data_IF_845468680421
#
_entry.id   IF_845468680421
#
_cell.length_a   1.000
_cell.length_b   1.000
_cell.length_c   1.000
_cell.angle_alpha   90.00
_cell.angle_beta   90.00
_cell.angle_gamma   90.00
#
_symmetry.space_group_name_H-M   'P 1'
#
loop_
_entity.id
_entity.type
_entity.pdbx_description
1 polymer ?
#
# COMPACT_ATOMS: atom_id res chain seq x y z
N UNK A 1 37.32 -50.96 33.42
CA UNK A 1 36.77 -51.47 32.22
C UNK A 1 35.51 -50.63 31.81
N UNK A 2 34.93 -50.06 30.42
CA UNK A 2 33.65 -49.68 30.16
C UNK A 2 34.10 -47.88 29.68
N UNK A 3 34.45 -47.56 28.95
CA UNK A 3 33.62 -46.72 27.77
C UNK A 3 32.09 -45.89 27.88
N UNK A 4 32.59 -45.13 27.76
CA UNK A 4 31.10 -44.10 27.78
C UNK A 4 30.87 -42.56 26.95
N UNK A 5 31.15 -42.24 25.52
CA UNK A 5 31.11 -41.01 24.72
C UNK A 5 30.00 -39.74 25.37
N UNK A 6 30.70 -38.96 24.71
CA UNK A 6 29.94 -37.46 25.13
C UNK A 6 28.42 -37.06 24.63
N UNK A 7 27.91 -35.98 24.43
CA UNK A 7 26.90 -35.48 23.85
C UNK A 7 27.22 -33.39 24.47
N UNK A 8 26.58 -32.95 23.23
CA UNK A 8 26.93 -31.29 23.03
C UNK A 8 25.61 -31.11 24.23
N UNK A 9 25.68 -29.50 24.55
CA UNK A 9 24.69 -28.49 24.95
C UNK A 9 23.94 -28.23 23.76
N UNK A 10 22.66 -27.98 24.08
CA UNK A 10 21.86 -26.91 23.09
C UNK A 10 21.46 -25.67 23.79
N UNK A 11 21.18 -24.11 23.08
CA UNK A 11 21.63 -23.18 23.33
C UNK A 11 19.76 -22.35 24.26
N UNK A 12 19.80 -21.43 24.31
CA UNK A 12 18.22 -21.33 25.16
C UNK A 12 17.12 -20.86 24.27
N UNK A 13 16.24 -21.82 24.72
CA UNK A 13 14.56 -21.31 24.12
C UNK A 13 14.24 -19.84 24.17
N UNK A 14 14.68 -18.96 23.48
CA UNK A 14 14.19 -17.77 23.65
C UNK A 14 12.80 -17.52 22.52
N UNK A 15 12.00 -17.93 22.86
CA UNK A 15 10.48 -17.83 21.86
C UNK A 15 10.40 -15.80 21.82
N UNK A 16 11.41 -15.71 21.34
CA UNK A 16 10.69 -14.37 21.01
C UNK A 16 9.68 -14.15 19.71
N UNK A 17 8.37 -13.47 20.74
CA UNK A 17 7.17 -13.40 19.97
C UNK A 17 7.84 -11.99 18.69
N UNK A 18 8.40 -12.69 17.79
CA UNK A 18 8.35 -11.59 16.72
C UNK A 18 6.54 -10.95 16.17
N UNK A 19 6.57 -10.38 17.19
CA UNK A 19 5.40 -9.19 16.35
C UNK A 19 5.69 -8.16 15.17
N UNK A 20 5.04 -8.22 14.00
CA UNK A 20 5.28 -7.58 13.08
C UNK A 20 5.62 -6.05 13.43
N UNK A 21 6.92 -5.89 12.57
CA UNK A 21 7.55 -4.53 13.04
C UNK A 21 5.95 -3.74 12.95
N UNK A 22 5.66 -2.48 13.56
CA UNK A 22 4.28 -1.44 13.52
C UNK A 22 4.86 -0.65 12.34
N UNK A 23 4.34 -1.09 11.35
CA UNK A 23 4.48 0.03 10.13
C UNK A 23 5.25 1.32 10.20
N UNK A 24 6.00 2.17 9.96
CA UNK A 24 6.61 3.29 10.02
C UNK A 24 5.38 4.37 10.43
N UNK A 25 5.11 4.81 11.56
CA UNK A 25 4.44 5.83 11.58
C UNK A 25 4.18 7.37 10.96
N UNK A 26 4.46 7.37 9.35
CA UNK A 26 4.47 8.04 8.05
C UNK A 26 4.12 7.87 7.31
N UNK A 27 3.67 5.77 7.09
CA UNK A 27 2.79 5.98 5.46
C UNK A 27 1.49 5.82 6.41
N UNK A 28 1.29 6.13 7.36
CA UNK A 28 -0.45 6.18 7.63
C UNK A 28 -1.37 6.55 6.31
N UNK A 29 -1.65 6.01 5.96
CA UNK A 29 -3.19 6.43 4.80
C UNK A 29 -3.86 7.03 5.62
N UNK A 30 -4.15 8.87 5.57
CA UNK A 30 -4.76 9.89 6.09
C UNK A 30 -6.47 8.87 6.21
N UNK A 31 -7.28 9.54 7.20
CA UNK A 31 -9.04 9.29 7.47
C UNK A 31 -9.76 9.53 6.14
N UNK A 32 -8.87 10.18 5.18
CA UNK A 32 -9.79 10.45 3.71
C UNK A 32 -9.31 9.46 2.51
N UNK A 33 -10.11 9.56 1.21
CA UNK A 33 -10.10 8.94 0.44
C UNK A 33 -9.02 10.29 -0.37
N UNK A 34 -8.81 11.01 -0.45
CA UNK A 34 -8.00 12.71 -0.92
C UNK A 34 -6.72 12.38 0.11
N UNK A 35 -6.83 12.21 1.10
CA UNK A 35 -5.55 12.03 2.49
C UNK A 35 -4.95 10.97 1.69
N UNK A 36 -5.20 9.29 1.20
CA UNK A 36 -4.90 8.16 0.63
C UNK A 36 -3.70 8.95 -0.69
N UNK A 37 -4.78 9.17 -1.41
CA UNK A 37 -4.24 9.83 -3.27
C UNK A 37 -2.97 10.76 -2.66
N UNK A 38 -2.89 12.03 -1.55
CA UNK A 38 -2.00 12.62 -1.52
C UNK A 38 -0.50 11.78 -0.94
N UNK A 39 -1.16 11.00 0.43
CA UNK A 39 0.02 10.13 0.63
C UNK A 39 0.68 9.19 -0.48
N UNK A 40 -0.01 8.74 -1.51
CA UNK A 40 0.52 7.94 -2.39
C UNK A 40 1.38 8.82 -3.27
N UNK A 41 1.22 10.15 -3.68
CA UNK A 41 2.18 11.04 -4.46
C UNK A 41 3.09 11.77 -3.60
N UNK A 42 3.07 11.65 -2.49
CA UNK A 42 4.14 12.06 -1.45
C UNK A 42 5.29 10.87 -1.42
N UNK A 43 4.79 9.81 -1.62
CA UNK A 43 5.55 8.43 -1.46
C UNK A 43 6.23 8.13 -2.85
N UNK A 44 5.82 8.03 -3.72
CA UNK A 44 6.60 8.53 -4.99
C UNK A 44 7.09 9.48 -5.37
N UNK A 45 7.40 10.77 -4.99
CA UNK A 45 8.07 11.69 -4.47
C UNK A 45 9.20 11.08 -3.94
N UNK A 46 8.99 10.52 -2.94
CA UNK A 46 10.15 10.62 -1.80
C UNK A 46 11.40 9.10 -2.22
N UNK A 47 10.36 8.13 -3.46
CA UNK A 47 11.06 6.93 -3.98
C UNK A 47 10.97 5.95 -2.78
N UNK A 48 9.65 5.76 -2.07
CA UNK A 48 9.66 5.01 -1.09
C UNK A 48 8.40 3.44 -1.73
N UNK A 49 8.81 2.71 -2.48
CA UNK A 49 8.40 1.73 -2.82
C UNK A 49 6.95 0.73 -2.03
N UNK A 50 8.08 0.63 -0.84
CA UNK A 50 7.19 0.08 -0.02
C UNK A 50 6.18 0.18 1.18
N UNK A 51 6.35 1.43 1.18
CA UNK A 51 5.31 2.76 1.78
C UNK A 51 4.07 2.65 0.71
N UNK A 52 4.17 3.01 -0.52
CA UNK A 52 3.43 3.01 -2.00
C UNK A 52 2.96 1.98 -2.04
N UNK A 53 3.15 0.93 -1.92
CA UNK A 53 2.71 -0.90 -2.40
C UNK A 53 1.15 -0.96 -0.71
N UNK A 54 1.71 -0.50 0.26
CA UNK A 54 0.76 -0.38 1.39
C UNK A 54 -0.33 0.53 1.25
N UNK A 55 -0.70 1.53 0.00
CA UNK A 55 -1.52 2.06 0.11
C UNK A 55 -2.33 1.82 -1.01
N UNK A 56 -2.42 0.43 -1.66
CA UNK A 56 -3.60 -0.17 -2.28
C UNK A 56 -3.83 -1.84 -1.82
N UNK A 57 -4.83 -1.72 -2.44
CA UNK A 57 -5.72 -3.62 -1.59
C UNK A 57 -4.51 -4.32 -1.75
N UNK A 58 -4.90 -5.45 -0.87
CA UNK A 58 -3.77 -7.00 -0.87
C UNK A 58 -3.94 -7.58 -2.44
N UNK A 59 -4.71 -7.23 -3.06
CA UNK A 59 -4.74 -8.22 -4.36
C UNK A 59 -3.99 -7.82 -5.87
N UNK A 60 -3.43 -6.32 -5.15
CA UNK A 60 -2.57 -4.99 -5.73
C UNK A 60 -1.56 -4.46 -5.09
N UNK A 61 -1.45 -5.25 -3.91
CA UNK A 61 -0.05 -4.83 -3.56
C UNK A 61 1.21 -5.34 -4.20
N UNK A 62 1.12 -6.68 -4.49
CA UNK A 62 1.65 -7.77 -4.79
C UNK A 62 1.90 -7.49 -6.57
N UNK A 63 1.18 -6.66 -7.32
CA UNK A 63 1.61 -6.75 -8.39
C UNK A 63 2.41 -5.10 -8.98
N UNK A 64 2.08 -3.89 -7.79
CA UNK A 64 3.08 -2.72 -7.68
C UNK A 64 4.22 -3.45 -7.49
N UNK A 65 5.35 -3.65 -8.57
CA UNK A 65 6.90 -3.88 -8.56
C UNK A 65 7.58 -2.45 -9.11
N UNK A 66 8.76 -2.88 -9.41
CA UNK A 66 9.75 -2.02 -10.11
C UNK A 66 8.99 -0.52 -10.88
N UNK A 67 8.35 -1.46 -11.58
CA UNK A 67 7.95 -1.23 -13.16
C UNK A 67 6.53 -0.25 -13.21
N UNK A 68 6.08 -0.11 -12.10
CA UNK A 68 4.22 -0.03 -11.89
C UNK A 68 5.13 1.34 -11.40
N UNK A 69 5.77 1.24 -10.16
CA UNK A 69 6.04 2.63 -9.79
C UNK A 69 7.33 3.55 -10.12
N UNK A 70 7.88 2.89 -10.93
CA UNK A 70 8.66 3.91 -12.05
C UNK A 70 7.81 4.91 -13.03
N UNK A 71 6.84 4.04 -13.52
CA UNK A 71 5.97 4.45 -14.32
C UNK A 71 5.04 5.32 -13.51
N UNK A 72 4.52 4.93 -12.57
CA UNK A 72 3.89 6.38 -12.04
C UNK A 72 4.78 7.75 -11.39
N UNK A 73 5.98 7.58 -11.32
CA UNK A 73 6.83 8.55 -10.98
C UNK A 73 6.74 8.90 -12.36
N UNK A 74 7.36 8.96 -13.11
CA UNK A 74 7.23 9.49 -14.75
C UNK A 74 5.80 9.92 -15.12
N UNK A 75 5.14 9.37 -14.71
CA UNK A 75 3.57 9.92 -15.00
C UNK A 75 3.43 11.22 -14.16
N UNK A 76 3.61 11.12 -12.99
CA UNK A 76 3.24 12.58 -12.15
C UNK A 76 4.63 13.84 -12.31
N UNK A 77 5.86 13.13 -13.22
CA UNK A 77 6.85 14.01 -14.12
C UNK A 77 6.33 15.10 -14.65
N UNK A 78 5.56 14.11 -15.77
CA UNK A 78 4.98 14.54 -17.11
C UNK A 78 3.23 15.18 -16.62
N UNK A 79 2.45 14.84 -15.95
CA UNK A 79 1.30 15.67 -15.65
C UNK A 79 0.88 15.85 -14.47
N UNK A 80 0.42 17.01 -13.81
CA UNK A 80 -0.39 17.35 -12.49
C UNK A 80 -1.64 15.93 -12.38
N UNK A 81 -1.18 15.36 -10.97
CA UNK A 81 -2.54 14.82 -10.62
C UNK A 81 -4.07 16.21 -10.42
N UNK A 82 -4.76 15.70 -10.76
CA UNK A 82 -6.05 16.49 -10.45
C UNK A 82 -7.23 15.30 -10.74
N UNK A 83 -7.66 15.14 -9.86
CA UNK A 83 -8.57 14.11 -9.33
C UNK A 83 -10.00 14.90 -9.18
N UNK A 84 -11.09 14.06 -10.04
CA UNK A 84 -12.04 15.16 -9.77
C UNK A 84 -13.13 14.33 -8.98
N UNK A 85 -12.81 15.19 -8.08
CA UNK A 85 -13.52 14.78 -6.26
C UNK A 85 -15.10 15.50 -6.52
N UNK A 86 -15.87 16.26 -7.59
CA UNK A 86 -16.91 16.58 -7.86
C UNK A 86 -17.91 15.49 -8.14
N UNK A 87 -17.21 14.89 -8.84
CA UNK A 87 -17.92 13.71 -10.10
C UNK A 87 -17.39 12.72 -8.81
N UNK A 88 -16.66 12.63 -8.03
CA UNK A 88 -16.66 11.29 -7.03
C UNK A 88 -17.95 10.90 -6.38
N UNK A 89 -17.78 9.07 -6.64
CA UNK A 89 -19.19 8.41 -6.54
C UNK A 89 -18.56 7.73 -4.72
N UNK A 90 -19.91 7.86 -4.29
CA UNK A 90 -19.50 7.05 -2.80
C UNK A 90 -20.55 5.84 -2.33
N UNK A 91 -20.17 4.36 -2.17
CA UNK A 91 -20.75 3.23 -2.26
C UNK A 91 -20.50 2.66 -1.04
N UNK A 92 -21.72 2.24 -0.53
CA UNK A 92 -21.59 1.42 0.57
C UNK A 92 -21.71 -0.15 0.29
N UNK A 93 -20.50 -0.80 0.89
CA UNK A 93 -20.36 -2.63 -0.15
C UNK A 93 -20.36 -2.85 1.57
N UNK A 94 -20.54 -4.34 1.24
CA UNK A 94 -20.39 -5.18 2.64
C UNK A 94 -18.83 -5.05 3.11
N UNK A 95 -18.18 -4.72 2.53
CA UNK A 95 -16.72 -4.78 2.73
C UNK A 95 -16.77 -3.34 3.43
N UNK A 96 -17.29 -2.01 3.42
CA UNK A 96 -17.08 -1.15 3.60
C UNK A 96 -17.38 0.28 2.95
N UNK A 97 -17.26 1.48 3.37
CA UNK A 97 -17.13 2.75 2.19
C UNK A 97 -15.82 2.33 1.09
N UNK A 98 -16.76 2.75 -0.21
CA UNK A 98 -15.80 2.90 -1.41
C UNK A 98 -16.20 4.32 -2.06
N UNK A 99 -15.26 4.94 -1.48
CA UNK A 99 -15.05 6.30 -2.95
C UNK A 99 -14.53 6.07 -4.37
N UNK A 100 -15.35 6.37 -5.25
CA UNK A 100 -14.79 6.02 -7.09
C UNK A 100 -14.41 7.31 -7.15
N UNK A 101 -13.11 7.40 -7.91
CA UNK A 101 -12.58 8.74 -8.27
C UNK A 101 -11.75 8.77 -9.21
N UNK A 102 -12.37 9.52 -10.55
CA UNK A 102 -11.07 9.78 -11.79
C UNK A 102 -10.25 10.40 -11.29
N UNK A 103 -9.02 9.81 -11.07
CA UNK A 103 -7.96 10.74 -11.01
C UNK A 103 -6.89 11.30 -11.77
N UNK A 104 -7.23 10.54 -13.14
CA UNK A 104 -7.02 11.07 -14.76
C UNK A 104 -7.67 11.28 -15.69
N UNK A 105 -8.86 11.42 -15.48
CA UNK A 105 -10.23 11.42 -16.34
C UNK A 105 -10.57 10.63 -17.56
N UNK A 106 -10.24 9.75 -17.01
CA UNK A 106 -10.07 8.34 -17.68
C UNK A 106 -10.53 7.02 -17.53
N UNK A 107 -10.09 6.87 -16.22
CA UNK A 107 -10.63 5.66 -15.18
C UNK A 107 -10.86 6.30 -13.79
N UNK A 108 -12.21 5.50 -13.40
CA UNK A 108 -12.28 5.98 -11.74
C UNK A 108 -11.87 4.30 -10.89
N UNK A 109 -10.99 5.26 -9.65
CA UNK A 109 -10.12 4.56 -8.92
C UNK A 109 -11.15 4.56 -7.53
N UNK A 110 -11.52 3.04 -7.31
CA UNK A 110 -11.92 2.75 -5.68
C UNK A 110 -11.16 3.14 -4.73
N UNK A 111 -11.29 3.83 -3.80
CA UNK A 111 -10.40 4.02 -2.67
C UNK A 111 -11.45 3.64 -1.57
N UNK A 112 -11.20 2.53 -0.24
CA UNK A 112 -12.23 1.52 0.05
C UNK A 112 -10.83 2.00 1.51
N UNK A 113 -12.24 2.00 2.69
CA UNK A 113 -11.74 2.02 3.96
C UNK A 113 -12.24 0.88 4.55
N UNK A 114 -10.45 0.78 5.14
CA UNK A 114 -10.35 -0.72 5.35
C UNK A 114 -9.69 -0.85 6.58
N UNK A 115 -10.31 -0.85 7.79
CA UNK A 115 -9.73 -1.00 9.19
C UNK A 115 -9.77 0.65 9.84
N UNK A 116 -10.13 1.53 9.13
CA UNK A 116 -9.80 3.24 9.07
C UNK A 116 -8.52 3.67 8.14
N UNK A 117 -8.19 2.84 7.52
CA UNK A 117 -7.21 3.77 6.47
C UNK A 117 -8.45 3.27 5.17
N UNK A 118 -7.69 4.12 4.36
CA UNK A 118 -8.06 4.25 2.78
C UNK A 118 -7.36 3.57 1.87
N UNK A 119 -7.45 2.63 0.90
CA UNK A 119 -6.27 1.91 0.43
C UNK A 119 -7.37 1.59 -1.31
N UNK A 120 -6.30 2.22 -2.39
CA UNK A 120 -6.87 2.27 -3.82
C UNK A 120 -6.78 0.73 -4.40
N UNK A 121 -8.06 0.39 -5.04
CA UNK A 121 -7.94 -0.99 -5.82
C UNK A 121 -7.72 -0.72 -7.26
N UNK A 122 -6.78 0.42 -7.73
CA UNK A 122 -6.14 0.46 -9.10
C UNK A 122 -4.75 1.08 -8.87
N UNK A 123 -4.08 1.11 -9.54
CA UNK A 123 -2.90 1.63 -10.20
C UNK A 123 -2.95 3.06 -10.75
N UNK A 124 -3.94 3.71 -10.47
CA UNK A 124 -4.54 5.28 -11.24
C UNK A 124 -3.01 5.73 -12.50
N UNK A 125 -1.54 5.60 -11.95
CA UNK A 125 -0.68 6.33 -12.30
C UNK A 125 -0.20 5.52 -13.97
N UNK A 126 -0.49 4.08 -13.72
CA UNK A 126 -0.56 3.65 -14.95
C UNK A 126 -1.60 3.17 -15.95
N UNK A 127 -1.07 3.19 -17.20
CA UNK A 127 -2.23 2.96 -18.32
C UNK A 127 -3.00 1.66 -18.37
N UNK A 128 -4.00 1.79 -17.88
CA UNK A 128 -4.61 0.51 -17.97
C UNK A 128 -4.57 -0.03 -19.72
N UNK A 129 -3.95 -1.00 -20.30
CA UNK A 129 -3.81 -1.57 -21.97
C UNK A 129 -5.13 -2.79 -22.23
#
# INVERSE_FOLDING_TARGET
MDTGVARRAPPPQGSGSGAPRPPPASAAAKPSPKGALRAQEELLARGDLAGFRQTFLPPLDAKVGDAEFEACKRRLGNRPVTPDWEMAEEEMTDAGRVVRVSVFGKSMTGFHEVNGRWLADAVWCVPSW
#
